data_IF_833890353769
#
_entry.id   IF_833890353769
#
_cell.length_a   1.000
_cell.length_b   1.000
_cell.length_c   1.000
_cell.angle_alpha   90.00
_cell.angle_beta   90.00
_cell.angle_gamma   90.00
#
_symmetry.space_group_name_H-M   'P 1'
#
loop_
_entity.id
_entity.type
_entity.pdbx_description
1 polymer ?
#
# COMPACT_ATOMS: atom_id res chain seq x y z
N UNK A 1 0.77 -9.17 23.59
CA UNK A 1 0.25 -7.91 22.72
C UNK A 1 -1.19 -8.46 21.82
N UNK A 2 -2.31 -8.16 21.68
CA UNK A 2 -3.53 -8.85 20.78
C UNK A 2 -3.34 -8.18 19.49
N UNK A 3 -2.95 -9.17 18.49
CA UNK A 3 -2.91 -8.87 17.13
C UNK A 3 -4.59 -8.48 16.64
N UNK A 4 -4.87 -7.33 16.93
CA UNK A 4 -6.45 -6.66 16.33
C UNK A 4 -5.93 -7.21 14.01
N UNK A 5 -6.84 -8.79 14.25
CA UNK A 5 -7.09 -8.83 13.24
C UNK A 5 -8.51 -8.57 12.69
N UNK A 6 -8.62 -8.23 11.28
CA UNK A 6 -10.01 -7.85 10.69
C UNK A 6 -10.51 -8.84 9.59
N UNK A 7 -11.96 -8.94 9.25
CA UNK A 7 -12.10 -9.87 8.12
C UNK A 7 -11.85 -9.83 6.96
N UNK A 8 -11.34 -8.32 6.47
CA UNK A 8 -10.82 -7.73 5.06
C UNK A 8 -10.19 -7.16 5.40
N UNK A 9 -9.25 -6.87 4.13
CA UNK A 9 -8.28 -5.86 3.92
C UNK A 9 -9.12 -4.37 3.94
N UNK A 10 -10.38 -4.23 3.21
CA UNK A 10 -10.90 -3.71 3.44
C UNK A 10 -11.92 -2.61 4.67
N UNK A 11 -11.89 -3.70 5.93
CA UNK A 11 -12.49 -3.31 6.97
C UNK A 11 -11.26 -2.85 7.74
N UNK A 12 -9.83 -3.43 7.63
CA UNK A 12 -8.61 -2.27 7.87
C UNK A 12 -8.39 -1.18 7.52
N UNK A 13 -8.77 -0.96 6.65
CA UNK A 13 -8.85 0.41 5.51
C UNK A 13 -9.83 1.38 6.73
N UNK A 14 -10.57 0.83 7.04
CA UNK A 14 -11.54 1.76 7.12
C UNK A 14 -11.48 1.98 9.01
N UNK A 15 -11.02 1.06 9.46
CA UNK A 15 -10.88 0.97 11.00
C UNK A 15 -9.20 2.04 10.70
N UNK A 16 -8.40 1.64 10.08
CA UNK A 16 -7.35 3.39 9.86
C UNK A 16 -7.53 4.52 9.39
N UNK A 17 -8.35 4.47 8.73
CA UNK A 17 -9.38 5.94 8.46
C UNK A 17 -10.10 6.44 9.28
N UNK A 18 -10.60 5.89 9.89
CA UNK A 18 -11.83 6.12 10.92
C UNK A 18 -10.92 6.83 12.69
N UNK A 19 -9.18 6.81 12.48
CA UNK A 19 -8.45 6.84 13.66
C UNK A 19 -7.34 8.25 13.16
N UNK A 20 -8.02 8.55 11.69
CA UNK A 20 -6.78 9.42 11.44
C UNK A 20 -7.89 10.52 11.28
N UNK A 21 -7.90 11.46 12.16
CA UNK A 21 -9.06 12.28 12.71
C UNK A 21 -7.65 13.97 12.21
N UNK A 22 -8.48 14.41 11.95
CA UNK A 22 -8.18 15.79 10.95
C UNK A 22 -8.55 16.78 11.66
N UNK A 23 -7.62 17.07 13.12
CA UNK A 23 -7.61 17.98 14.30
C UNK A 23 -7.10 19.70 13.40
N UNK A 24 -7.98 20.60 12.89
CA UNK A 24 -7.25 21.72 12.31
C UNK A 24 -6.61 22.34 13.30
N UNK A 25 -5.45 22.64 13.79
CA UNK A 25 -4.23 23.13 14.13
C UNK A 25 -4.08 24.62 12.91
N UNK A 26 -3.72 25.45 13.96
CA UNK A 26 -3.06 27.09 13.77
C UNK A 26 -2.13 27.12 12.02
N UNK A 27 -1.17 25.79 12.32
CA UNK A 27 -0.52 25.77 11.10
C UNK A 27 -0.30 24.78 10.56
N UNK A 28 -1.63 24.83 10.05
CA UNK A 28 -1.67 23.59 8.54
C UNK A 28 -1.72 22.38 9.05
N UNK A 29 -2.46 21.30 9.31
CA UNK A 29 -3.02 20.57 10.67
C UNK A 29 -2.86 19.14 10.02
N UNK A 30 -2.36 17.88 10.74
CA UNK A 30 -2.25 16.74 10.35
C UNK A 30 -1.62 16.36 11.91
N UNK A 31 -2.23 15.69 12.64
CA UNK A 31 -2.09 14.89 13.97
C UNK A 31 -1.71 13.30 13.88
N UNK A 32 -0.64 13.23 14.63
CA UNK A 32 -0.45 11.75 14.08
C UNK A 32 -1.79 10.65 15.18
N UNK A 33 -1.74 9.36 14.75
CA UNK A 33 -2.29 8.66 15.66
C UNK A 33 -2.86 8.53 17.30
N UNK A 34 -3.94 8.25 17.33
CA UNK A 34 -4.37 8.53 18.48
C UNK A 34 -3.38 7.82 19.83
N UNK A 35 -2.70 8.31 21.11
CA UNK A 35 -2.38 7.23 21.91
C UNK A 35 -2.81 5.91 22.20
N UNK A 36 -4.26 5.77 21.97
CA UNK A 36 -4.77 4.69 21.98
C UNK A 36 -4.91 4.03 20.61
N UNK A 37 -4.40 4.00 19.36
CA UNK A 37 -4.01 3.35 18.43
C UNK A 37 -3.68 2.07 17.92
N UNK A 38 -3.88 1.04 17.35
CA UNK A 38 -3.45 0.00 17.16
C UNK A 38 -2.07 0.41 16.49
N UNK A 39 -0.85 -0.40 17.62
CA UNK A 39 0.74 -0.58 17.13
C UNK A 39 1.04 -0.49 15.49
N UNK A 40 0.13 -0.96 15.05
CA UNK A 40 0.49 -1.61 13.69
C UNK A 40 -0.40 -0.41 12.63
N UNK A 41 -0.69 0.44 12.66
CA UNK A 41 -0.90 1.72 12.08
C UNK A 41 0.35 2.49 12.45
N UNK A 42 0.81 2.73 13.63
CA UNK A 42 1.82 4.06 13.85
C UNK A 42 2.98 3.35 13.12
N UNK A 43 3.13 1.98 13.12
CA UNK A 43 4.42 1.30 12.84
C UNK A 43 3.86 1.13 11.35
N UNK A 44 2.96 1.27 10.96
CA UNK A 44 3.02 1.50 9.10
C UNK A 44 3.13 2.95 8.79
N UNK A 45 2.56 4.00 9.55
CA UNK A 45 2.59 5.30 9.01
C UNK A 45 4.27 5.45 9.06
N UNK A 46 4.85 4.98 10.64
CA UNK A 46 6.02 5.47 10.47
C UNK A 46 7.11 4.67 9.20
N UNK A 47 6.57 3.44 9.29
CA UNK A 47 7.62 2.70 8.05
C UNK A 47 7.19 3.77 6.21
N UNK A 48 6.15 4.27 6.68
CA UNK A 48 5.83 5.24 5.41
C UNK A 48 7.02 6.15 4.99
N UNK A 49 6.76 7.13 5.94
CA UNK A 49 7.46 8.11 6.23
C UNK A 49 9.32 7.70 6.29
N UNK A 50 9.89 6.34 6.99
CA UNK A 50 11.20 5.79 7.16
C UNK A 50 11.76 5.13 5.57
N UNK A 51 10.50 5.01 4.62
CA UNK A 51 10.95 4.61 3.62
C UNK A 51 12.15 4.82 2.77
N UNK A 52 12.73 5.44 2.49
CA UNK A 52 13.81 6.34 2.02
C UNK A 52 14.91 6.91 3.05
N UNK A 53 14.85 6.99 4.55
CA UNK A 53 15.57 7.37 5.43
C UNK A 53 15.36 9.11 5.68
N UNK A 54 13.95 9.04 5.57
CA UNK A 54 13.35 10.41 6.31
C UNK A 54 13.10 9.81 7.39
N UNK A 55 13.73 10.35 8.42
CA UNK A 55 13.30 10.17 9.78
C UNK A 55 12.33 11.41 10.60
N UNK A 56 11.61 12.57 9.48
CA UNK A 56 10.98 13.63 9.49
C UNK A 56 9.28 13.54 9.39
N UNK A 57 8.34 13.36 10.44
CA UNK A 57 7.10 13.47 9.42
C UNK A 57 6.73 14.95 8.66
N UNK A 58 6.47 14.40 7.38
CA UNK A 58 5.88 15.05 6.80
C UNK A 58 4.38 15.36 6.33
N UNK A 59 3.92 16.27 6.02
CA UNK A 59 1.85 16.45 5.65
C UNK A 59 1.70 15.99 4.70
N UNK A 60 3.09 16.08 3.66
CA UNK A 60 2.48 15.52 2.54
C UNK A 60 2.03 14.43 2.52
N UNK A 61 3.09 13.19 3.32
CA UNK A 61 2.43 12.00 3.04
C UNK A 61 1.50 11.56 3.79
N UNK A 62 0.95 12.25 4.82
CA UNK A 62 -0.29 11.82 5.42
C UNK A 62 -1.19 12.50 4.90
N UNK A 63 -1.38 13.31 4.30
CA UNK A 63 -2.41 13.54 3.43
C UNK A 63 -2.24 12.62 2.24
N UNK A 64 -1.48 12.01 1.47
CA UNK A 64 -2.19 11.08 0.71
C UNK A 64 -2.09 9.71 1.10
N UNK A 65 -1.39 9.40 2.33
CA UNK A 65 -2.16 8.13 3.17
C UNK A 65 -3.54 8.55 3.83
N UNK A 66 -4.41 9.47 4.00
CA UNK A 66 -5.75 9.94 4.05
C UNK A 66 -6.04 9.62 2.83
N UNK A 67 -5.64 10.42 1.88
CA UNK A 67 -6.27 10.64 0.40
C UNK A 67 -6.58 9.19 0.12
N UNK A 68 -5.49 8.04 -0.17
CA UNK A 68 -5.43 6.69 -0.37
C UNK A 68 -6.53 5.61 0.73
N UNK A 69 -6.59 6.19 1.72
CA UNK A 69 -7.29 5.26 2.46
C UNK A 69 -8.91 5.36 2.21
N UNK A 70 -9.41 6.80 2.03
CA UNK A 70 -10.59 6.86 1.31
C UNK A 70 -11.16 6.76 0.01
N UNK A 71 -9.91 6.47 -0.77
CA UNK A 71 -10.14 5.47 -2.24
C UNK A 71 -10.52 4.27 -1.87
N UNK A 72 -9.57 3.99 -1.01
CA UNK A 72 -9.88 2.17 -0.72
C UNK A 72 -10.94 1.58 -0.01
N UNK A 73 -11.36 2.72 0.84
CA UNK A 73 -13.18 2.16 1.69
C UNK A 73 -13.83 2.61 0.63
N UNK A 74 -13.91 3.48 -0.22
CA UNK A 74 -14.64 3.49 -1.38
C UNK A 74 -14.56 2.46 -2.61
N UNK A 75 -13.68 1.67 -2.83
CA UNK A 75 -13.32 1.07 -4.23
C UNK A 75 -13.60 -0.51 -3.12
N UNK A 76 -14.06 -1.25 -3.88
CA UNK A 76 -13.71 -3.02 -3.64
C UNK A 76 -12.74 -3.49 -3.76
N UNK A 77 -12.29 -4.15 -2.85
CA UNK A 77 -10.84 -4.66 -2.52
C UNK A 77 -10.69 -5.97 -3.49
N UNK A 78 -11.08 -6.20 -4.52
CA UNK A 78 -10.88 -6.83 -6.00
C UNK A 78 -10.11 -6.41 -6.36
N UNK A 79 -10.47 -5.10 -6.34
CA UNK A 79 -10.24 -3.89 -7.89
C UNK A 79 -8.61 -2.94 -7.36
N UNK A 80 -8.20 -3.46 -5.94
CA UNK A 80 -7.50 -2.89 -5.07
C UNK A 80 -5.54 -3.12 -5.97
N UNK A 81 -5.79 -3.92 -6.76
CA UNK A 81 -4.27 -4.42 -7.48
C UNK A 81 -4.20 -3.94 -8.75
N UNK A 82 -5.67 -3.91 -9.34
CA UNK A 82 -6.24 -2.87 -10.98
C UNK A 82 -5.76 -1.30 -10.52
N UNK A 83 -5.44 -0.90 -8.97
CA UNK A 83 -5.85 0.32 -9.35
C UNK A 83 -5.12 1.35 -9.96
N UNK A 84 -5.77 2.19 -10.72
CA UNK A 84 -5.31 2.80 -11.70
C UNK A 84 -4.17 4.16 -10.64
N UNK A 85 -3.45 4.54 -10.34
CA UNK A 85 -2.62 5.26 -9.62
C UNK A 85 -2.40 6.25 -10.69
N UNK A 86 -2.41 6.12 -12.28
CA UNK A 86 -1.68 7.36 -13.17
C UNK A 86 -3.04 7.89 -13.27
N UNK A 87 -4.30 7.63 -13.55
CA UNK A 87 -5.87 8.19 -13.69
C UNK A 87 -5.88 9.20 -12.79
N UNK A 88 -5.66 8.58 -11.03
CA UNK A 88 -5.78 9.57 -9.99
C UNK A 88 -4.59 11.21 -9.84
N UNK A 89 -4.14 10.71 -10.42
CA UNK A 89 -2.82 11.60 -10.67
C UNK A 89 -3.02 12.46 -11.74
N UNK A 90 -4.00 12.65 -12.54
CA UNK A 90 -4.04 13.55 -12.99
C UNK A 90 -5.49 14.46 -12.60
N UNK A 91 -5.81 14.12 -11.75
CA UNK A 91 -6.68 14.34 -10.53
C UNK A 91 -6.01 15.13 -9.64
N UNK A 92 -4.95 15.10 -9.38
CA UNK A 92 -4.29 16.00 -8.10
C UNK A 92 -3.25 17.30 -8.55
N UNK A 93 -4.10 17.59 -9.98
CA UNK A 93 -2.90 18.78 -10.59
C UNK A 93 -2.21 19.55 -10.44
N UNK A 94 -1.27 19.97 -11.76
CA UNK A 94 0.32 20.60 -11.98
C UNK A 94 0.82 21.29 -10.87
N UNK A 95 -0.14 22.01 -9.86
CA UNK A 95 0.42 23.04 -8.74
C UNK A 95 0.75 22.93 -7.48
N UNK A 96 0.80 21.43 -7.64
CA UNK A 96 1.27 20.74 -5.93
C UNK A 96 3.13 20.24 -5.80
N UNK A 97 3.34 20.02 -7.82
CA UNK A 97 5.00 19.00 -7.41
C UNK A 97 5.75 20.21 -7.04
N UNK A 98 5.81 21.51 -7.26
CA UNK A 98 7.03 22.31 -6.34
C UNK A 98 7.01 22.18 -4.76
N UNK A 99 5.91 22.47 -4.11
CA UNK A 99 5.36 22.15 -3.39
C UNK A 99 6.16 21.02 -2.21
N UNK A 100 5.91 19.87 -2.74
CA UNK A 100 6.01 18.60 -2.76
C UNK A 100 7.49 18.74 -2.47
N UNK A 101 8.30 19.29 -3.67
CA UNK A 101 10.33 19.06 -3.35
C UNK A 101 10.20 19.73 -2.79
N UNK A 102 9.44 21.07 -1.90
CA UNK A 102 10.09 21.83 -0.89
C UNK A 102 9.67 21.19 0.58
N UNK A 103 8.96 20.19 0.45
CA UNK A 103 9.10 19.60 2.06
C UNK A 103 9.96 18.34 2.17
N UNK A 104 10.86 18.38 1.46
CA UNK A 104 12.15 17.34 2.13
C UNK A 104 13.01 17.16 1.13
N UNK A 105 14.51 17.26 1.39
CA UNK A 105 15.50 16.93 0.17
C UNK A 105 15.57 15.16 -0.22
N UNK A 106 15.32 14.59 0.92
CA UNK A 106 15.57 13.02 0.57
C UNK A 106 14.41 13.41 -1.32
N UNK A 107 13.40 13.72 -0.89
CA UNK A 107 12.26 14.04 -2.47
C UNK A 107 13.52 13.74 -4.02
N UNK A 108 14.99 14.91 -3.57
CA UNK A 108 16.03 14.92 -4.74
C UNK A 108 16.29 12.99 -5.33
N UNK A 109 16.05 12.03 -4.12
CA UNK A 109 16.07 10.49 -4.68
C UNK A 109 15.48 10.11 -5.60
N UNK A 110 14.08 10.48 -5.63
CA UNK A 110 13.01 10.31 -6.22
C UNK A 110 13.06 10.54 -8.06
N UNK A 111 13.70 12.39 -7.70
CA UNK A 111 14.49 12.71 -9.20
C UNK A 111 15.20 11.84 -9.92
N UNK A 112 16.47 11.73 -9.41
CA UNK A 112 17.51 10.86 -9.40
C UNK A 112 16.97 9.56 -9.86
N UNK A 113 15.99 8.95 -9.18
CA UNK A 113 15.44 7.81 -10.28
C UNK A 113 14.75 7.92 -11.66
N UNK A 114 13.82 8.85 -11.21
CA UNK A 114 13.45 9.16 -12.60
C UNK A 114 14.32 9.80 -13.64
N UNK A 115 15.44 10.59 -13.51
CA UNK A 115 16.46 10.59 -14.56
C UNK A 115 17.20 9.60 -14.98
N UNK A 116 17.46 8.64 -14.54
CA UNK A 116 17.96 7.25 -14.84
C UNK A 116 17.32 6.55 -15.44
N UNK A 117 15.85 6.75 -15.71
CA UNK A 117 14.94 5.93 -16.51
C UNK A 117 15.15 6.52 -18.45
N UNK A 118 14.65 5.00 -19.08
CA UNK A 118 14.83 4.97 -20.60
C UNK A 118 13.90 6.24 -20.80
N UNK A 119 14.07 6.90 -21.54
CA UNK A 119 13.58 8.48 -22.18
C UNK A 119 13.46 9.84 -21.10
N UNK A 120 14.19 9.32 -20.20
CA UNK A 120 13.66 10.75 -19.35
C UNK A 120 14.53 12.07 -19.89
N UNK A 121 15.43 11.61 -20.97
CA UNK A 121 16.43 12.80 -21.64
C UNK A 121 15.60 13.61 -22.58
N UNK A 122 14.10 13.32 -22.32
CA UNK A 122 13.07 14.12 -23.02
C UNK A 122 12.00 14.77 -22.52
N UNK A 123 12.37 14.51 -21.08
CA UNK A 123 11.14 15.28 -20.40
C UNK A 123 11.58 16.49 -19.99
N UNK A 124 10.83 17.83 -19.30
CA UNK A 124 10.99 18.83 -18.99
C UNK A 124 10.89 18.80 -17.30
N UNK A 125 11.25 19.78 -17.06
CA UNK A 125 11.52 19.61 -15.59
C UNK A 125 10.06 19.50 -14.60
N UNK A 126 9.15 19.76 -14.79
CA UNK A 126 7.74 19.34 -14.51
C UNK A 126 7.20 18.23 -14.78
N UNK A 127 7.49 17.74 -16.05
CA UNK A 127 7.59 16.09 -15.95
C UNK A 127 7.81 15.50 -15.13
N UNK A 128 9.75 15.65 -15.15
CA UNK A 128 10.36 15.06 -14.65
C UNK A 128 9.50 15.06 -12.45
N UNK A 129 9.32 15.93 -12.04
CA UNK A 129 8.29 16.24 -10.85
C UNK A 129 7.09 14.99 -10.57
N UNK A 130 6.71 15.35 -11.83
CA UNK A 130 5.29 14.99 -11.87
C UNK A 130 5.24 13.34 -12.11
N UNK A 131 6.29 13.02 -12.36
CA UNK A 131 7.17 11.60 -12.41
C UNK A 131 7.78 11.12 -10.92
N UNK A 132 8.72 11.92 -10.68
CA UNK A 132 8.86 11.57 -9.35
C UNK A 132 8.31 11.56 -8.09
N UNK A 133 7.30 12.29 -8.02
CA UNK A 133 5.64 12.51 -6.95
C UNK A 133 5.30 11.29 -7.09
N UNK A 134 4.72 10.87 -8.41
CA UNK A 134 4.29 9.37 -8.56
C UNK A 134 5.19 8.00 -7.80
N UNK A 135 6.25 8.32 -8.07
CA UNK A 135 6.97 7.16 -7.24
C UNK A 135 6.74 7.14 -6.04
N UNK A 136 6.52 8.42 -5.16
CA UNK A 136 6.30 8.49 -3.84
C UNK A 136 5.17 7.89 -3.40
N UNK A 137 4.06 8.52 -4.20
CA UNK A 137 2.78 8.04 -4.51
C UNK A 137 2.28 6.33 -4.54
N UNK A 138 3.24 5.70 -5.70
CA UNK A 138 3.33 4.55 -5.64
C UNK A 138 4.09 3.80 -4.38
N UNK A 139 4.86 4.30 -3.91
CA UNK A 139 5.42 3.38 -2.07
C UNK A 139 4.79 3.62 -1.46
N UNK A 140 3.88 4.79 -1.30
CA UNK A 140 3.01 5.00 -0.53
C UNK A 140 2.11 4.08 -0.45
N UNK A 141 0.95 4.40 -1.44
CA UNK A 141 0.10 2.91 -1.73
C UNK A 141 0.85 1.52 -2.00
N UNK A 142 1.51 1.58 -2.24
CA UNK A 142 2.15 -0.11 -1.80
C UNK A 142 2.25 -0.82 -0.93
N UNK A 143 2.81 -0.08 0.36
CA UNK A 143 3.45 0.12 1.73
C UNK A 143 2.43 -0.22 2.83
N UNK A 144 0.92 0.76 2.08
CA UNK A 144 -0.21 0.71 2.76
C UNK A 144 -0.90 -0.49 2.89
N UNK A 145 -1.33 -0.56 1.37
CA UNK A 145 -1.79 -1.57 0.89
C UNK A 145 -1.35 -3.03 1.35
N UNK A 146 0.41 -3.16 1.47
CA UNK A 146 0.75 -4.25 2.42
C UNK A 146 0.18 -4.97 3.14
N UNK A 147 0.51 -3.40 3.87
CA UNK A 147 0.11 -3.03 5.85
C UNK A 147 -0.81 -3.65 6.29
N UNK A 148 -2.25 -3.43 4.94
CA UNK A 148 -3.83 -3.55 5.36
C UNK A 148 -4.10 -5.64 5.22
N UNK A 149 -3.16 -5.63 4.39
CA UNK A 149 -3.15 -6.76 3.94
C UNK A 149 -2.40 -7.90 4.75
N UNK A 150 -1.71 -7.62 5.59
CA UNK A 150 -1.01 -8.17 6.75
C UNK A 150 -1.89 -8.09 7.86
N UNK A 151 -3.07 -7.58 7.93
CA UNK A 151 -4.36 -7.21 9.31
C UNK A 151 -5.35 -8.14 9.31
N UNK A 152 -5.35 -9.06 7.72
CA UNK A 152 -6.36 -9.94 7.83
C UNK A 152 -6.50 -11.09 8.19
N UNK A 153 -7.34 -11.52 9.03
CA UNK A 153 -7.68 -12.95 9.72
C UNK A 153 -7.57 -13.95 8.65
N UNK A 154 -6.19 -14.57 8.18
CA UNK A 154 -6.31 -15.88 7.67
C UNK A 154 -7.17 -16.59 8.11
N UNK A 155 -8.70 -16.83 7.62
CA UNK A 155 -9.02 -17.99 7.76
C UNK A 155 -8.85 -19.26 7.70
N UNK A 156 -8.06 -20.43 8.80
CA UNK A 156 -7.76 -21.56 8.22
C UNK A 156 -8.45 -22.41 7.56
N UNK A 157 -8.45 -22.54 5.92
CA UNK A 157 -9.25 -23.39 5.43
C UNK A 157 -9.27 -24.56 6.01
N UNK A 158 -10.41 -25.12 6.00
CA UNK A 158 -11.42 -26.51 6.77
C UNK A 158 -10.10 -27.55 5.89
N UNK A 159 -9.11 -28.42 6.36
CA UNK A 159 -7.99 -29.40 5.67
C UNK A 159 -9.06 -30.27 4.85
N UNK A 160 -9.35 -30.38 3.80
CA UNK A 160 -9.80 -31.50 3.09
C UNK A 160 -9.69 -32.68 3.57
N UNK A 161 -10.75 -33.74 3.81
CA UNK A 161 -10.73 -34.83 4.17
C UNK A 161 -9.89 -35.66 3.45
N UNK A 162 -9.09 -36.43 4.06
CA UNK A 162 -8.11 -37.18 3.37
C UNK A 162 -8.98 -38.20 2.81
N UNK A 163 -8.72 -38.20 1.37
CA UNK A 163 -9.37 -38.84 0.55
C UNK A 163 -8.90 -40.29 0.67
N UNK A 164 -9.43 -41.14 1.38
CA UNK A 164 -9.03 -42.51 1.37
C UNK A 164 -8.46 -43.55 0.10
N UNK A 165 -7.40 -43.28 -0.09
CA UNK A 165 -6.88 -43.65 -1.44
C UNK A 165 -7.25 -45.42 -1.44
N UNK A 166 -8.50 -45.58 -2.37
CA UNK A 166 -8.68 -47.15 -2.55
C UNK A 166 -7.63 -48.05 -2.84
N UNK A 167 -6.75 -49.18 -2.25
CA UNK A 167 -5.63 -49.74 -3.06
C UNK A 167 -6.12 -50.11 -4.37
N UNK A 168 -5.90 -50.22 -5.26
CA UNK A 168 -4.97 -50.11 -7.00
C UNK A 168 -5.49 -51.68 -6.80
N UNK A 169 -6.35 -52.29 -7.69
CA UNK A 169 -5.97 -53.74 -7.89
C UNK A 169 -5.27 -54.04 -8.47
N UNK A 170 -4.49 -55.49 -7.75
CA UNK A 170 -3.54 -55.78 -8.57
C UNK A 170 -4.15 -56.72 -10.08
N UNK A 171 -3.11 -56.36 -11.17
CA UNK A 171 -3.03 -56.64 -12.29
C UNK A 171 -2.60 -58.23 -12.34
N UNK A 172 -3.36 -59.04 -12.71
CA UNK A 172 -3.36 -60.72 -12.78
C UNK A 172 -2.48 -60.67 -14.33
N UNK A 173 -1.48 -61.77 -14.33
CA UNK A 173 -0.62 -61.81 -15.31
C UNK A 173 -1.26 -63.32 -15.78
N UNK A 174 -1.31 -62.80 -17.66
CA UNK A 174 -2.04 -63.59 -18.29
C UNK A 174 -1.03 -65.38 -18.07
N UNK A 175 -1.44 -66.51 -18.54
CA UNK A 175 -0.46 -67.57 -18.64
C UNK A 175 0.36 -67.30 -20.47
N UNK A 176 1.20 -68.09 -19.98
CA UNK A 176 2.53 -68.61 -21.21
C UNK A 176 1.43 -69.17 -21.87
N UNK A 177 1.64 -69.31 -23.18
CA UNK A 177 1.07 -70.35 -24.46
C UNK A 177 2.40 -71.33 -24.59
N UNK A 178 2.34 -72.37 -24.53
CA UNK A 178 3.39 -73.16 -24.79
C UNK A 178 3.57 -73.84 -26.37
#
# INVERSE_FOLDING_TARGET
MSTTKYPTAKAAAQAMSAVLVSKTGKSGAIVPLADSDPQWMSATIRKIHDARGFDDPDNFKYDTIHYYLEELVGCDESEWDAYDLDAIWDSFGDDGSYKWLCTSFYRLSYLDEVRKAPGSEKLNMLSLLNRAQMLEHREIFTLLVAALRAQVEVKAQPSAPAVKRTPKRAKTKPPATA
#
